data_IF_668603996773
#
_entry.id   IF_668603996773
#
_cell.length_a   1.000
_cell.length_b   1.000
_cell.length_c   1.000
_cell.angle_alpha   90.00
_cell.angle_beta   90.00
_cell.angle_gamma   90.00
#
_symmetry.space_group_name_H-M   'P 1'
#
loop_
_entity.id
_entity.type
_entity.pdbx_description
1 polymer ?
#
# COMPACT_ATOMS: atom_id res chain seq x y z
N UNK A 1 35.87 -6.06 -1.10
CA UNK A 1 34.70 -5.78 0.04
C UNK A 1 34.34 -6.95 -0.12
N UNK A 2 33.56 -7.55 0.82
CA UNK A 2 32.26 -8.26 1.14
C UNK A 2 30.71 -7.19 1.00
N UNK A 3 29.94 -7.07 0.37
CA UNK A 3 28.86 -6.30 0.01
C UNK A 3 28.25 -6.34 1.76
N UNK A 4 28.02 -5.63 2.55
CA UNK A 4 27.33 -5.28 4.00
C UNK A 4 25.78 -5.76 3.40
N UNK A 5 25.37 -7.17 3.65
CA UNK A 5 23.97 -7.42 3.35
C UNK A 5 23.23 -8.22 4.49
N UNK A 6 21.82 -7.30 4.66
CA UNK A 6 21.10 -7.79 5.75
C UNK A 6 20.19 -8.54 5.32
N UNK A 7 19.80 -9.56 6.08
CA UNK A 7 18.69 -10.85 5.82
C UNK A 7 17.45 -10.00 5.76
N UNK A 8 16.43 -11.44 4.74
CA UNK A 8 14.86 -10.28 5.20
C UNK A 8 14.43 -10.71 6.46
N UNK A 9 13.07 -10.14 6.40
CA UNK A 9 12.46 -10.15 7.63
C UNK A 9 11.30 -11.58 7.53
N UNK A 10 11.67 -12.18 8.63
CA UNK A 10 10.72 -13.64 8.76
C UNK A 10 8.97 -13.03 9.08
N UNK A 11 8.46 -14.08 8.62
CA UNK A 11 6.77 -13.84 9.31
C UNK A 11 6.74 -13.68 10.64
N UNK A 12 7.33 -14.26 11.97
CA UNK A 12 7.53 -13.92 13.05
C UNK A 12 7.90 -12.41 13.50
N UNK A 13 8.50 -11.54 12.51
CA UNK A 13 8.83 -10.46 12.90
C UNK A 13 8.62 -9.17 12.28
N UNK A 14 7.20 -9.45 11.97
CA UNK A 14 6.06 -9.01 10.58
C UNK A 14 4.72 -8.35 11.68
N UNK A 15 4.45 -7.28 12.10
CA UNK A 15 3.40 -7.25 12.83
C UNK A 15 2.50 -6.53 11.75
N UNK A 16 0.97 -6.66 11.93
CA UNK A 16 -0.12 -6.18 11.37
C UNK A 16 -0.61 -5.37 12.26
N UNK A 17 -0.92 -4.17 11.69
CA UNK A 17 -1.93 -2.99 12.28
C UNK A 17 -2.82 -2.60 11.56
N UNK A 18 -4.11 -2.53 12.34
CA UNK A 18 -5.38 -1.93 11.23
C UNK A 18 -4.96 -0.63 10.89
N UNK A 19 -5.13 -0.32 9.11
CA UNK A 19 -5.04 1.10 9.01
C UNK A 19 -5.92 1.96 8.90
N UNK A 20 -7.14 1.45 8.22
CA UNK A 20 -8.80 2.21 8.29
C UNK A 20 -9.76 1.20 8.08
N UNK A 21 -10.60 1.95 8.79
CA UNK A 21 -11.70 0.77 8.98
C UNK A 21 -12.81 1.46 8.27
N UNK A 22 -13.73 0.92 7.53
CA UNK A 22 -14.77 0.88 6.57
C UNK A 22 -15.90 0.00 7.13
N UNK A 23 -17.16 0.32 6.24
CA UNK A 23 -18.19 -0.41 6.56
C UNK A 23 -18.10 -1.78 5.61
N UNK A 24 -17.09 -1.85 5.00
CA UNK A 24 -16.93 -2.73 3.66
C UNK A 24 -15.85 -3.94 4.20
N UNK A 25 -15.02 -3.25 5.20
CA UNK A 25 -13.80 -4.22 5.55
C UNK A 25 -12.77 -3.28 6.26
N UNK A 26 -11.77 -3.56 6.21
CA UNK A 26 -10.73 -2.83 7.18
C UNK A 26 -8.81 -3.26 6.11
N UNK A 27 -8.50 -1.83 6.09
CA UNK A 27 -7.42 -2.42 5.64
C UNK A 27 -6.00 -2.84 6.53
N UNK A 28 -4.54 -3.14 6.49
CA UNK A 28 -3.72 -3.75 7.46
C UNK A 28 -2.32 -3.19 6.94
N UNK A 29 -1.64 -2.80 7.73
CA UNK A 29 -0.62 -2.21 7.33
C UNK A 29 0.57 -2.74 8.30
N UNK A 30 2.10 -3.45 7.31
CA UNK A 30 2.62 -4.15 8.00
C UNK A 30 4.13 -3.52 8.37
N UNK A 31 4.21 -3.72 9.63
CA UNK A 31 5.43 -2.66 10.03
C UNK A 31 6.51 -4.28 10.95
N UNK A 32 7.50 -3.69 11.39
CA UNK A 32 8.16 -4.03 12.61
C UNK A 32 8.79 -3.35 13.61
N UNK A 33 8.91 -4.37 14.64
CA UNK A 33 9.65 -3.97 15.73
C UNK A 33 10.76 -3.27 15.55
N UNK A 34 11.52 -2.61 16.52
CA UNK A 34 12.79 -1.93 16.63
C UNK A 34 13.78 -3.10 17.43
N UNK A 35 13.17 -4.25 17.74
CA UNK A 35 13.93 -4.77 18.43
C UNK A 35 14.14 -5.71 17.25
N UNK A 36 13.29 -6.03 16.21
CA UNK A 36 14.36 -6.93 15.18
C UNK A 36 14.79 -5.83 14.45
N UNK A 37 15.35 -4.56 14.31
CA UNK A 37 16.09 -4.33 13.52
C UNK A 37 17.48 -3.96 14.63
N UNK A 38 17.43 -4.26 15.94
CA UNK A 38 18.95 -4.55 16.65
C UNK A 38 19.17 -5.78 16.21
N UNK A 39 18.24 -6.81 16.34
CA UNK A 39 19.07 -8.16 16.68
C UNK A 39 18.94 -8.29 15.04
N UNK A 40 18.93 -8.33 14.05
CA UNK A 40 19.07 -8.13 12.41
C UNK A 40 20.75 -6.99 12.50
N UNK A 41 20.94 -6.13 13.19
CA UNK A 41 22.26 -5.34 13.36
C UNK A 41 23.69 -6.24 14.17
N UNK A 42 23.24 -7.28 15.37
CA UNK A 42 23.49 -7.54 16.00
C UNK A 42 24.31 -9.10 15.43
N UNK A 43 22.88 -9.37 14.71
CA UNK A 43 23.67 -10.92 13.78
C UNK A 43 24.23 -10.57 13.01
N UNK A 44 23.97 -9.53 11.87
CA UNK A 44 24.90 -9.32 10.89
C UNK A 44 26.13 -8.53 10.68
N UNK A 45 26.32 -7.27 11.97
CA UNK A 45 27.55 -6.86 12.21
C UNK A 45 28.43 -6.86 14.11
N UNK A 46 27.59 -7.82 14.35
CA UNK A 46 27.92 -7.72 15.67
C UNK A 46 27.60 -6.66 16.85
N UNK A 47 27.29 -6.70 17.78
CA UNK A 47 26.71 -5.43 19.04
C UNK A 47 27.84 -4.78 19.22
N UNK A 48 28.76 -4.90 19.05
CA UNK A 48 30.04 -3.91 19.10
C UNK A 48 30.63 -2.92 18.13
N UNK A 49 30.04 -3.51 16.74
CA UNK A 49 30.20 -2.76 15.36
C UNK A 49 29.29 -1.93 15.09
N UNK A 50 28.05 -1.65 15.52
CA UNK A 50 27.14 -0.47 15.31
C UNK A 50 26.75 0.32 16.74
N UNK A 51 25.90 1.45 16.47
CA UNK A 51 25.61 2.09 17.83
C UNK A 51 24.85 3.19 16.96
N UNK A 52 24.05 3.51 17.87
CA UNK A 52 23.08 4.37 17.31
C UNK A 52 23.00 5.87 18.33
N UNK A 53 22.73 7.12 17.95
CA UNK A 53 22.28 8.35 18.67
C UNK A 53 21.01 9.12 18.11
N UNK A 54 20.84 9.60 19.15
CA UNK A 54 19.19 10.46 18.56
C UNK A 54 19.57 12.11 19.04
N UNK A 55 18.61 12.70 18.16
CA UNK A 55 19.11 14.45 18.09
C UNK A 55 17.31 14.73 17.69
N UNK A 56 17.30 16.06 18.39
CA UNK A 56 16.49 17.01 18.00
C UNK A 56 15.17 16.32 18.98
N UNK A 57 15.14 16.05 20.24
CA UNK A 57 14.25 15.25 20.79
C UNK A 57 13.88 13.88 20.69
N UNK A 58 14.74 12.87 20.33
CA UNK A 58 14.68 11.96 19.34
C UNK A 58 13.89 11.86 18.13
N UNK A 59 13.58 12.74 17.40
CA UNK A 59 12.83 12.94 16.20
C UNK A 59 13.92 12.53 15.04
N UNK A 60 15.38 12.93 15.18
CA UNK A 60 15.99 11.82 14.31
C UNK A 60 16.86 11.20 14.61
N UNK A 61 17.46 9.77 14.01
CA UNK A 61 18.15 8.89 14.72
C UNK A 61 19.14 8.13 13.97
N UNK A 62 20.78 8.60 14.02
CA UNK A 62 21.23 7.44 13.35
C UNK A 62 22.09 6.71 13.74
N UNK A 63 22.18 5.60 12.38
CA UNK A 63 22.53 4.42 12.67
C UNK A 63 24.03 4.62 12.09
N UNK A 64 24.72 4.19 12.91
CA UNK A 64 26.34 3.69 12.63
C UNK A 64 26.76 2.43 12.71
N UNK A 65 27.45 1.95 11.44
CA UNK A 65 28.52 0.62 11.40
C UNK A 65 29.91 0.80 11.43
N UNK A 66 30.41 0.34 12.09
CA UNK A 66 32.21 0.41 11.58
C UNK A 66 32.29 -0.75 10.26
N UNK A 67 32.78 0.38 9.53
CA UNK A 67 33.58 0.19 8.09
C UNK A 67 35.11 -0.56 8.48
N UNK A 68 35.53 -1.37 8.57
CA UNK A 68 36.90 -2.27 9.11
C UNK A 68 37.56 -2.00 7.90
N UNK A 69 37.91 -2.14 6.39
CA UNK A 69 38.47 -1.61 5.36
C UNK A 69 38.67 0.10 5.69
N UNK A 70 37.70 0.86 6.21
CA UNK A 70 37.81 2.20 5.88
C UNK A 70 38.57 2.66 7.14
N UNK A 71 38.41 1.87 8.48
CA UNK A 71 38.54 2.38 9.62
C UNK A 71 37.76 3.66 10.24
N UNK A 72 36.66 3.49 9.88
CA UNK A 72 35.48 4.54 9.75
C UNK A 72 34.29 3.89 10.26
N UNK A 73 33.32 4.92 11.43
CA UNK A 73 31.98 4.43 11.11
C UNK A 73 31.37 5.26 10.24
N UNK A 74 30.60 4.57 9.66
CA UNK A 74 29.28 4.83 8.56
C UNK A 74 28.07 5.10 9.03
N UNK A 75 27.74 6.23 8.70
CA UNK A 75 26.51 7.01 9.35
C UNK A 75 25.18 7.11 8.49
N UNK A 76 23.76 7.00 8.91
CA UNK A 76 23.01 6.94 8.20
C UNK A 76 21.55 7.69 9.29
N UNK A 77 21.15 8.75 8.98
CA UNK A 77 20.27 9.01 9.41
C UNK A 77 18.98 9.44 8.80
N UNK A 78 17.82 9.22 9.90
CA UNK A 78 16.34 9.23 9.38
C UNK A 78 15.48 10.37 10.64
N UNK A 79 14.27 10.40 9.99
CA UNK A 79 13.44 11.14 10.95
C UNK A 79 12.31 10.66 11.43
N UNK A 80 11.80 10.27 12.31
CA UNK A 80 10.94 9.60 12.65
C UNK A 80 9.36 10.89 12.90
N UNK A 81 7.87 9.79 13.07
CA UNK A 81 7.08 10.54 13.31
C UNK A 81 6.19 9.61 15.05
N UNK A 82 5.82 11.02 15.95
CA UNK A 82 5.27 10.69 17.00
C UNK A 82 4.42 9.49 16.52
N UNK A 83 3.85 8.96 17.93
CA UNK A 83 3.06 8.05 18.15
C UNK A 83 1.62 8.65 18.81
N UNK A 84 0.65 8.03 18.02
CA UNK A 84 -0.43 8.65 19.21
C UNK A 84 -0.76 8.37 20.80
N UNK A 85 -0.01 7.14 21.25
CA UNK A 85 -0.02 6.69 22.12
C UNK A 85 0.98 7.07 23.31
N UNK A 86 2.62 7.14 22.73
CA UNK A 86 3.59 7.09 23.80
C UNK A 86 4.34 8.19 22.53
N UNK A 87 3.99 9.58 22.43
CA UNK A 87 4.74 10.53 21.50
C UNK A 87 6.18 10.01 21.44
N UNK A 88 6.98 10.63 22.71
CA UNK A 88 8.66 10.56 22.76
C UNK A 88 8.96 9.03 22.67
N UNK A 89 8.58 8.10 23.77
CA UNK A 89 8.89 7.16 22.72
C UNK A 89 8.95 6.25 21.97
N UNK A 90 7.48 6.63 20.85
CA UNK A 90 7.14 6.08 19.68
C UNK A 90 7.90 7.13 18.49
N UNK A 91 8.49 8.21 18.94
CA UNK A 91 8.79 9.42 18.24
C UNK A 91 10.93 8.28 17.74
N UNK A 92 11.19 8.59 19.14
CA UNK A 92 12.48 7.83 19.44
C UNK A 92 12.47 6.35 18.73
N UNK A 93 11.77 5.33 18.65
CA UNK A 93 11.37 3.93 17.86
C UNK A 93 11.39 3.95 16.34
N UNK A 94 10.30 4.80 16.16
CA UNK A 94 9.65 5.46 14.53
C UNK A 94 11.37 5.63 13.76
N UNK A 95 11.87 6.98 14.49
CA UNK A 95 13.44 7.38 13.51
C UNK A 95 14.46 6.46 13.72
N UNK A 96 14.74 5.14 14.74
CA UNK A 96 15.48 4.41 14.57
C UNK A 96 15.33 3.49 13.47
N UNK A 97 13.92 3.02 13.24
CA UNK A 97 13.34 2.35 12.46
C UNK A 97 13.39 2.99 10.83
N UNK A 98 13.59 3.73 10.69
CA UNK A 98 13.64 4.14 9.56
C UNK A 98 15.36 4.82 8.87
N UNK A 99 16.19 5.05 10.26
CA UNK A 99 17.31 4.85 10.21
C UNK A 99 18.07 3.50 9.30
N UNK A 100 17.12 2.18 10.19
CA UNK A 100 17.56 1.18 9.82
C UNK A 100 17.23 0.59 8.17
N UNK A 101 15.77 1.28 8.25
CA UNK A 101 15.73 0.77 6.53
C UNK A 101 16.77 1.95 5.36
N UNK A 102 17.24 3.08 5.97
CA UNK A 102 18.84 3.31 5.14
C UNK A 102 19.58 2.35 4.80
N UNK A 103 20.15 1.24 5.68
CA UNK A 103 21.05 0.13 6.06
C UNK A 103 20.52 -0.87 4.86
N UNK A 104 19.22 -1.06 4.47
CA UNK A 104 18.13 -2.08 3.83
C UNK A 104 17.79 -2.57 5.29
N UNK A 105 17.80 -3.22 5.99
CA UNK A 105 16.87 -3.69 7.20
C UNK A 105 15.35 -3.43 6.90
N UNK A 106 14.70 -4.21 6.05
CA UNK A 106 13.30 -4.07 6.08
C UNK A 106 12.03 -3.52 5.15
N UNK A 107 13.40 -3.15 4.25
CA UNK A 107 12.70 -2.23 3.11
C UNK A 107 11.76 -3.25 2.32
N UNK A 108 11.83 -4.77 2.13
CA UNK A 108 10.16 -5.20 1.83
C UNK A 108 9.42 -5.03 2.19
N UNK A 109 9.20 -4.50 2.96
CA UNK A 109 7.65 -4.26 3.51
C UNK A 109 7.59 -2.66 2.78
N UNK A 110 7.78 -2.22 2.17
CA UNK A 110 7.68 -0.89 1.13
C UNK A 110 6.89 -1.89 -0.06
N UNK A 111 7.61 -3.19 -0.11
CA UNK A 111 6.63 -3.43 -1.30
C UNK A 111 5.48 -4.28 -1.48
N UNK A 112 4.86 -4.44 -0.20
CA UNK A 112 3.78 -4.78 0.46
C UNK A 112 2.72 -4.70 -0.30
N UNK A 113 1.96 -5.51 -0.68
CA UNK A 113 0.48 -4.96 -1.81
C UNK A 113 -0.40 -4.17 -0.82
N UNK A 114 -1.62 -3.96 -1.25
CA UNK A 114 -2.71 -3.49 -0.75
C UNK A 114 -3.15 -4.48 -0.27
N UNK A 115 -3.57 -4.14 1.24
CA UNK A 115 -4.18 -5.31 2.38
C UNK A 115 -5.29 -5.19 2.48
N UNK A 116 -6.32 -5.18 2.01
CA UNK A 116 -7.57 -5.25 2.50
C UNK A 116 -8.43 -6.88 3.47
N UNK A 117 -9.27 -6.53 4.36
CA UNK A 117 -9.85 -7.52 4.22
C UNK A 117 -11.21 -7.31 4.61
N UNK A 118 -12.17 -7.77 3.81
CA UNK A 118 -13.49 -7.64 3.62
C UNK A 118 -14.53 -7.84 5.13
N UNK A 119 -15.35 -7.16 5.80
CA UNK A 119 -16.11 -7.59 6.61
C UNK A 119 -16.33 -9.01 7.12
N UNK A 120 -16.57 -9.52 5.87
CA UNK A 120 -16.97 -11.39 6.51
C UNK A 120 -15.60 -11.99 6.93
N UNK A 121 -14.62 -11.49 6.85
CA UNK A 121 -13.88 -12.12 7.47
C UNK A 121 -13.28 -11.59 9.24
N UNK A 122 -13.70 -11.02 9.80
CA UNK A 122 -12.98 -10.78 11.41
C UNK A 122 -14.87 -10.03 11.75
N UNK A 123 -14.68 -10.29 12.83
CA UNK A 123 -15.86 -9.87 13.95
C UNK A 123 -15.86 -8.47 14.63
N UNK A 124 -14.20 -8.19 15.09
CA UNK A 124 -14.73 -6.94 15.18
C UNK A 124 -13.31 -5.90 15.27
N UNK A 125 -13.42 -4.98 15.17
CA UNK A 125 -12.24 -3.76 14.77
C UNK A 125 -10.59 -4.08 15.90
N UNK A 126 -11.33 -4.78 17.14
CA UNK A 126 -9.74 -4.94 17.44
C UNK A 126 -9.11 -6.68 17.41
N UNK A 127 -10.05 -7.22 16.62
CA UNK A 127 -9.35 -8.65 15.76
C UNK A 127 -7.91 -8.11 16.07
N UNK A 128 -7.31 -9.18 16.18
CA UNK A 128 -5.47 -9.32 15.77
C UNK A 128 -5.08 -10.11 14.70
N UNK A 129 -4.35 -9.63 13.57
CA UNK A 129 -3.83 -10.39 12.13
C UNK A 129 -2.37 -10.50 12.67
N UNK A 130 -2.07 -11.60 12.54
CA UNK A 130 -0.45 -11.95 11.98
C UNK A 130 -0.12 -12.65 10.79
N UNK A 131 1.19 -12.06 10.36
CA UNK A 131 1.75 -12.97 9.26
C UNK A 131 1.50 -13.99 9.16
N UNK A 132 0.92 -15.07 8.54
CA UNK A 132 1.39 -17.14 8.43
C UNK A 132 2.38 -16.94 7.79
N UNK A 133 2.50 -16.31 6.20
CA UNK A 133 3.41 -16.91 5.44
C UNK A 133 4.47 -15.72 4.65
N UNK A 134 5.31 -15.57 4.33
CA UNK A 134 5.73 -14.37 4.04
C UNK A 134 7.00 -15.32 2.67
N UNK A 135 7.39 -15.06 1.71
CA UNK A 135 8.45 -14.97 0.47
C UNK A 135 8.83 -13.51 -0.03
N UNK A 136 9.93 -13.28 0.33
CA UNK A 136 10.49 -12.41 -0.37
C UNK A 136 11.86 -12.78 -1.54
N UNK A 137 11.54 -12.22 -2.39
CA UNK A 137 12.77 -12.35 -3.28
C UNK A 137 13.22 -11.08 -3.83
N UNK A 138 14.62 -10.68 -4.22
CA UNK A 138 15.51 -9.54 -4.44
C UNK A 138 14.63 -7.85 -3.54
N UNK A 139 14.64 -8.41 -1.84
CA UNK A 139 13.88 -7.15 -1.12
C UNK A 139 12.59 -6.98 -1.63
N UNK A 140 11.85 -7.68 -2.31
CA UNK A 140 10.14 -7.89 -2.85
C UNK A 140 9.64 -8.56 -2.28
N UNK A 141 8.71 -8.40 -1.45
CA UNK A 141 7.17 -9.57 -1.09
C UNK A 141 6.77 -9.81 -2.34
N UNK A 142 7.14 -11.44 -2.41
CA UNK A 142 6.36 -12.33 -3.87
C UNK A 142 5.30 -13.05 -3.59
N UNK A 143 4.90 -13.42 -2.32
CA UNK A 143 4.09 -13.94 -1.45
C UNK A 143 3.71 -13.68 -0.24
N UNK A 144 2.75 -13.65 0.25
CA UNK A 144 2.05 -13.36 1.81
C UNK A 144 0.77 -13.92 2.35
N UNK A 145 0.60 -14.55 3.25
CA UNK A 145 -0.78 -14.98 4.06
C UNK A 145 -0.88 -13.84 4.96
N UNK A 146 -2.10 -14.02 5.77
CA UNK A 146 -2.30 -13.65 6.74
C UNK A 146 -3.80 -14.55 7.30
N UNK A 147 -3.45 -14.42 8.59
CA UNK A 147 -4.66 -14.87 9.36
C UNK A 147 -4.87 -13.91 10.73
N UNK A 148 -6.20 -14.40 10.77
CA UNK A 148 -7.09 -13.71 11.72
C UNK A 148 -6.57 -14.49 12.91
N UNK A 149 -5.91 -14.47 14.15
CA UNK A 149 -5.45 -14.56 15.32
C UNK A 149 -6.75 -15.50 16.14
N UNK A 150 -8.18 -14.31 15.93
CA UNK A 150 -8.76 -15.08 16.95
C UNK A 150 -10.35 -16.28 16.03
N UNK A 151 -9.90 -16.46 14.52
CA UNK A 151 -11.01 -16.87 14.00
C UNK A 151 -10.23 -18.55 13.74
N UNK A 152 -8.48 -17.94 13.40
CA UNK A 152 -7.57 -19.10 12.82
C UNK A 152 -7.50 -19.08 11.59
N UNK A 153 -8.70 -18.58 10.48
CA UNK A 153 -8.51 -18.24 9.23
C UNK A 153 -7.44 -17.38 8.62
N UNK A 154 -7.28 -17.86 7.42
CA UNK A 154 -5.92 -17.38 6.29
C UNK A 154 -7.37 -16.11 5.97
N UNK A 155 -7.09 -15.21 6.00
CA UNK A 155 -8.50 -13.85 5.24
C UNK A 155 -7.82 -12.84 4.40
N UNK A 156 -6.22 -13.22 3.93
CA UNK A 156 -5.65 -12.45 3.21
C UNK A 156 -4.36 -13.59 2.51
N UNK A 157 -4.36 -13.39 1.18
CA UNK A 157 -3.59 -13.93 0.20
C UNK A 157 -2.64 -13.55 -1.10
N UNK A 158 -1.39 -13.47 -1.08
CA UNK A 158 -1.02 -12.76 -2.46
C UNK A 158 0.24 -13.55 -2.70
N UNK A 159 0.41 -13.66 -4.11
CA UNK A 159 -0.29 -13.30 -5.51
C UNK A 159 -2.26 -14.16 -5.16
N UNK A 160 -3.04 -13.02 -5.86
CA UNK A 160 -4.30 -13.72 -5.46
C UNK A 160 -4.78 -15.12 -6.31
N UNK A 161 -4.85 -16.38 -5.53
CA UNK A 161 -4.93 -17.65 -6.32
C UNK A 161 -4.06 -19.05 -5.78
N UNK A 162 -3.03 -18.60 -5.09
CA UNK A 162 -2.25 -20.01 -4.33
C UNK A 162 -2.72 -20.28 -3.09
N UNK A 163 -3.77 -21.28 -3.39
CA UNK A 163 -4.35 -22.06 -1.99
C UNK A 163 -3.33 -22.83 -2.03
N UNK A 164 -2.39 -23.41 -0.40
CA UNK A 164 -1.55 -24.01 0.09
C UNK A 164 -2.46 -25.42 -0.23
N UNK A 165 -2.25 -26.35 -0.16
CA UNK A 165 -2.58 -27.62 -0.71
C UNK A 165 -2.69 -28.15 0.62
N UNK A 166 -3.49 -28.41 1.29
CA UNK A 166 -4.65 -29.54 2.09
C UNK A 166 -5.54 -29.89 1.60
N UNK A 167 -5.34 -31.27 1.00
CA UNK A 167 -6.59 -32.48 0.94
C UNK A 167 -8.39 -32.36 1.05
N UNK A 168 -8.58 -31.96 0.15
CA UNK A 168 -9.58 -32.86 -0.65
C UNK A 168 -10.46 -32.22 -2.00
N UNK A 169 -10.40 -33.20 -2.84
CA UNK A 169 -11.77 -33.41 -4.14
C UNK A 169 -12.64 -32.26 -4.24
N UNK A 170 -12.68 -32.06 -5.91
CA UNK A 170 -13.97 -32.27 -6.63
C UNK A 170 -14.50 -30.69 -7.02
N UNK A 171 -13.49 -30.87 -8.21
CA UNK A 171 -14.38 -30.42 -9.56
C UNK A 171 -14.47 -29.44 -10.20
N UNK A 172 -14.09 -28.56 -10.88
CA UNK A 172 -14.77 -27.50 -11.73
C UNK A 172 -14.40 -26.08 -12.15
N UNK A 173 -13.81 -25.34 -12.48
CA UNK A 173 -14.21 -24.04 -13.68
C UNK A 173 -13.14 -23.11 -12.84
N UNK A 174 -12.25 -22.62 -13.63
CA UNK A 174 -11.67 -21.54 -13.47
C UNK A 174 -12.05 -20.56 -13.55
N UNK A 175 -11.74 -19.07 -12.89
CA UNK A 175 -12.60 -17.83 -13.21
C UNK A 175 -11.95 -17.01 -13.88
N UNK A 176 -12.50 -16.59 -15.46
CA UNK A 176 -12.21 -16.25 -16.45
C UNK A 176 -11.36 -15.04 -15.76
N UNK A 177 -9.95 -14.69 -16.40
CA UNK A 177 -9.51 -13.33 -16.12
C UNK A 177 -10.56 -12.13 -16.92
N UNK A 178 -10.65 -11.37 -15.99
CA UNK A 178 -11.97 -10.29 -16.54
C UNK A 178 -11.56 -9.58 -17.46
N UNK A 179 -11.94 -9.79 -19.19
CA UNK A 179 -11.13 -8.84 -20.07
C UNK A 179 -12.40 -8.13 -20.72
N UNK A 180 -12.11 -7.07 -20.34
CA UNK A 180 -12.84 -5.42 -20.43
C UNK A 180 -12.87 -5.75 -22.12
N UNK A 181 -13.83 -5.52 -22.58
CA UNK A 181 -14.28 -5.41 -23.50
C UNK A 181 -13.56 -4.38 -24.66
N UNK A 182 -13.24 -4.23 -25.85
CA UNK A 182 -12.45 -3.28 -26.69
C UNK A 182 -13.43 -1.65 -26.43
N UNK A 183 -14.71 -1.71 -26.16
CA UNK A 183 -15.26 -0.35 -26.01
C UNK A 183 -15.37 -0.05 -24.88
N UNK A 184 -15.04 -0.96 -23.49
CA UNK A 184 -14.77 -0.54 -22.49
C UNK A 184 -13.18 0.54 -22.23
N UNK A 185 -12.26 -0.31 -22.96
CA UNK A 185 -11.30 0.59 -22.92
C UNK A 185 -10.74 1.15 -23.63
N UNK A 186 -11.82 1.85 -24.63
CA UNK A 186 -12.57 3.22 -25.19
C UNK A 186 -12.73 4.06 -24.68
N UNK A 187 -13.54 4.00 -24.10
CA UNK A 187 -14.37 5.03 -22.63
C UNK A 187 -13.53 4.97 -21.80
N UNK A 188 -12.37 4.11 -21.22
CA UNK A 188 -11.95 4.58 -20.33
C UNK A 188 -10.87 5.46 -20.85
N UNK A 189 -9.99 5.29 -22.13
CA UNK A 189 -9.32 6.29 -22.48
C UNK A 189 -9.69 7.53 -22.65
N UNK A 190 -10.94 7.77 -23.41
CA UNK A 190 -11.67 9.24 -23.49
C UNK A 190 -11.66 9.68 -21.78
N UNK A 191 -11.93 8.74 -21.34
CA UNK A 191 -12.10 9.59 -20.14
C UNK A 191 -10.59 9.85 -18.94
N UNK A 192 -9.75 9.49 -19.37
CA UNK A 192 -8.26 10.15 -18.99
C UNK A 192 -7.81 10.96 -19.97
N UNK A 193 -8.02 10.74 -21.22
CA UNK A 193 -7.60 12.00 -22.27
C UNK A 193 -8.29 13.46 -21.99
N UNK A 194 -9.76 13.36 -21.11
CA UNK A 194 -10.54 14.54 -20.78
C UNK A 194 -10.38 15.09 -19.52
N UNK A 195 -9.74 14.42 -18.57
CA UNK A 195 -9.77 14.78 -17.33
C UNK A 195 -10.39 14.11 -16.41
N UNK A 196 -10.94 13.32 -16.69
CA UNK A 196 -11.92 13.22 -15.81
C UNK A 196 -11.78 12.42 -14.98
N UNK A 197 -12.11 13.02 -13.27
CA UNK A 197 -11.99 12.42 -11.87
C UNK A 197 -12.19 11.15 -11.58
N UNK A 198 -11.45 9.99 -10.69
CA UNK A 198 -11.76 8.85 -10.19
C UNK A 198 -13.93 8.85 -10.20
N UNK A 199 -13.98 10.10 -9.53
CA UNK A 199 -15.67 10.19 -9.16
C UNK A 199 -16.73 9.70 -10.32
N UNK A 200 -16.08 10.83 -11.60
CA UNK A 200 -16.70 11.02 -12.40
C UNK A 200 -16.92 9.66 -13.26
N UNK A 201 -15.57 9.23 -13.57
CA UNK A 201 -15.76 8.05 -13.93
C UNK A 201 -16.52 6.99 -13.02
N UNK A 202 -16.40 6.74 -11.94
CA UNK A 202 -17.33 5.71 -11.37
C UNK A 202 -18.62 6.08 -11.47
N UNK A 203 -19.43 7.02 -11.29
CA UNK A 203 -20.83 7.72 -11.58
C UNK A 203 -21.10 7.53 -13.64
N UNK A 204 -20.11 7.75 -14.34
CA UNK A 204 -20.64 7.52 -15.69
C UNK A 204 -21.12 5.83 -15.59
N UNK A 205 -20.01 4.75 -15.16
CA UNK A 205 -20.05 3.40 -14.44
C UNK A 205 -21.66 3.06 -14.24
N UNK A 206 -22.35 3.34 -13.34
CA UNK A 206 -22.94 3.55 -11.94
C UNK A 206 -24.56 3.49 -13.46
N UNK A 207 -24.46 5.08 -13.54
CA UNK A 207 -25.89 5.90 -14.50
C UNK A 207 -25.70 4.30 -15.51
N UNK A 208 -24.76 4.37 -16.50
CA UNK A 208 -24.69 4.11 -17.71
C UNK A 208 -24.73 2.10 -17.34
N UNK A 209 -25.18 1.79 -16.41
CA UNK A 209 -25.03 0.57 -15.49
C UNK A 209 -23.72 -0.47 -16.27
N UNK A 210 -22.62 0.23 -16.50
CA UNK A 210 -21.75 -0.69 -17.39
C UNK A 210 -21.12 -1.96 -16.50
N UNK A 211 -20.72 -3.04 -17.21
CA UNK A 211 -20.05 -4.37 -16.46
C UNK A 211 -18.78 -3.95 -17.28
N UNK A 212 -17.57 -4.84 -17.13
CA UNK A 212 -16.37 -5.17 -17.88
C UNK A 212 -16.24 -5.74 -19.15
N UNK A 213 -18.00 -6.51 -19.63
CA UNK A 213 -18.07 -7.24 -20.73
C UNK A 213 -18.99 -6.37 -21.30
N UNK A 214 -19.67 -5.15 -21.19
CA UNK A 214 -20.82 -4.69 -21.49
C UNK A 214 -20.50 -4.68 -23.06
N UNK A 215 -21.54 -4.72 -24.05
CA UNK A 215 -21.96 -4.83 -25.36
C UNK A 215 -21.22 -3.43 -26.11
N UNK A 216 -20.81 -3.44 -26.94
CA UNK A 216 -20.65 -2.13 -27.14
C UNK A 216 -21.78 -0.93 -27.83
N UNK A 217 -22.91 -1.68 -27.87
CA UNK A 217 -23.86 0.21 -28.00
C UNK A 217 -24.20 0.42 -26.78
N UNK A 218 -23.60 -0.44 -25.52
CA UNK A 218 -23.99 0.26 -23.99
C UNK A 218 -23.09 1.34 -23.56
N UNK A 219 -22.15 0.50 -24.23
CA UNK A 219 -20.68 1.74 -24.15
C UNK A 219 -20.17 3.14 -24.60
N UNK A 220 -21.11 2.82 -26.22
CA UNK A 220 -21.10 4.03 -26.88
C UNK A 220 -22.14 4.81 -26.70
N UNK A 221 -23.35 4.61 -25.76
CA UNK A 221 -24.03 5.50 -24.58
C UNK A 221 -23.57 5.63 -23.66
N UNK A 222 -22.32 5.54 -23.44
CA UNK A 222 -21.78 5.90 -21.98
C UNK A 222 -20.91 7.01 -22.72
N UNK A 223 -20.21 6.91 -23.45
CA UNK A 223 -18.97 7.58 -24.36
C UNK A 223 -19.87 9.00 -24.68
N UNK A 224 -21.10 8.87 -25.11
CA UNK A 224 -22.21 9.94 -25.41
C UNK A 224 -22.13 10.52 -24.14
N UNK A 225 -22.88 9.79 -22.72
CA UNK A 225 -23.10 10.81 -21.49
C UNK A 225 -21.83 11.29 -21.06
N UNK A 226 -20.24 10.51 -21.13
CA UNK A 226 -19.13 11.26 -20.58
C UNK A 226 -19.35 12.90 -21.72
N UNK A 227 -19.41 12.37 -22.99
CA UNK A 227 -18.98 13.70 -24.21
C UNK A 227 -20.11 15.13 -23.84
N UNK A 228 -21.21 14.70 -23.09
CA UNK A 228 -22.24 15.73 -22.96
C UNK A 228 -21.96 16.08 -21.10
N UNK A 229 -21.30 15.16 -20.36
CA UNK A 229 -21.22 15.98 -19.18
C UNK A 229 -19.57 16.67 -18.89
N UNK A 230 -18.35 16.13 -19.84
CA UNK A 230 -17.48 16.99 -20.75
C UNK A 230 -17.74 18.63 -20.89
N UNK A 231 -18.92 18.55 -22.19
CA UNK A 231 -19.24 20.14 -22.37
C UNK A 231 -20.23 20.91 -21.39
N UNK A 232 -20.83 20.26 -20.46
CA UNK A 232 -21.13 20.69 -19.80
C UNK A 232 -20.41 21.16 -18.28
N UNK A 233 -18.88 20.68 -18.26
CA UNK A 233 -17.65 21.17 -17.16
C UNK A 233 -17.62 22.34 -18.01
N UNK A 234 -17.30 22.13 -19.61
CA UNK A 234 -16.42 23.27 -19.79
C UNK A 234 -17.22 24.52 -20.13
N UNK A 235 -18.85 24.64 -20.08
CA UNK A 235 -19.55 25.75 -20.05
C UNK A 235 -19.98 26.42 -18.92
N UNK A 236 -19.13 25.71 -18.06
CA UNK A 236 -19.33 25.84 -16.38
C UNK A 236 -17.75 27.28 -16.12
N UNK A 237 -17.10 26.27 -16.45
CA UNK A 237 -15.34 27.21 -16.65
C UNK A 237 -15.13 28.13 -17.39
N UNK A 238 -16.25 28.93 -18.33
CA UNK A 238 -16.22 29.65 -19.50
C UNK A 238 -16.62 31.22 -18.22
N UNK A 239 -15.68 32.10 -18.12
CA UNK A 239 -16.37 33.17 -17.46
C UNK A 239 -18.12 33.88 -18.30
N UNK A 240 -18.94 34.64 -17.62
CA UNK A 240 -19.54 35.11 -18.27
C UNK A 240 -19.77 36.47 -19.05
N UNK A 241 -19.26 36.20 -20.53
CA UNK A 241 -18.74 37.48 -21.28
C UNK A 241 -20.43 38.58 -21.74
N UNK A 242 -20.82 38.87 -20.69
CA UNK A 242 -21.72 39.98 -20.68
C UNK A 242 -20.56 40.99 -20.86
N UNK A 243 -20.82 41.32 -22.25
CA UNK A 243 -20.64 42.75 -22.86
C UNK A 243 -21.13 43.81 -22.20
N UNK A 244 -20.25 44.83 -21.34
CA UNK A 244 -20.87 45.98 -21.23
C UNK A 244 -21.92 46.80 -22.33
N UNK A 245 -23.07 47.12 -22.27
CA UNK A 245 -23.81 47.53 -22.76
C UNK A 245 -23.76 49.46 -22.67
N UNK A 246 -22.83 50.28 -23.53
CA UNK A 246 -22.99 51.71 -23.23
C UNK A 246 -24.44 52.11 -22.99
N UNK A 247 -24.54 52.94 -22.06
CA UNK A 247 -25.65 53.84 -21.97
C UNK A 247 -25.64 54.41 -22.06
N UNK A 248 -25.80 55.77 -23.40
CA UNK A 248 -25.84 56.84 -24.00
C UNK A 248 -26.65 57.42 -23.47
N UNK A 249 -26.35 58.54 -22.59
CA UNK A 249 -27.41 59.76 -22.29
C UNK A 249 -27.46 61.07 -23.38
#
# INVERSE_FOLDING_TARGET
>A
MADLVFRDLRADEIDCRIGTVKETGLSLLLYKDARCDMAILDETVGAYNWQRSHSRDNANCTVSIWDEDKKQWISKEDVGTESNTEAVKGLASDSFKRACFNWGIGRELYTAPFIWIGKEKFESKYDKFSVETIEIKDKKITALSIRNEETGEIVFSYPKGKRSSSTKTKSTESPKKVQFSPAMVKLSNYCNENGFTQEEKRKIIIDCKLKPDSPDDLVEVALKYASDMKEQKDREKRPDDYGEVPFEV
#
